data_IF_856685380558
#
_entry.id   IF_856685380558
#
_cell.length_a   1.000
_cell.length_b   1.000
_cell.length_c   1.000
_cell.angle_alpha   90.00
_cell.angle_beta   90.00
_cell.angle_gamma   90.00
#
_symmetry.space_group_name_H-M   'P 1'
#
loop_
_entity.id
_entity.type
_entity.pdbx_description
1 polymer ?
#
# COMPACT_ATOMS: atom_id res chain seq x y z
N UNK A 1 42.01 -4.61 11.97
CA UNK A 1 40.93 -4.68 11.49
C UNK A 1 40.13 -3.55 10.89
N UNK A 2 40.46 -2.85 9.77
CA UNK A 2 39.35 -3.28 8.67
C UNK A 2 38.39 -2.81 9.00
N UNK A 3 37.33 -2.03 8.34
CA UNK A 3 38.00 -1.34 7.02
C UNK A 3 35.81 -0.86 6.51
N UNK A 4 36.21 0.41 6.70
CA UNK A 4 34.63 1.18 6.14
C UNK A 4 34.77 1.79 5.01
N UNK A 5 34.38 1.50 4.27
CA UNK A 5 34.43 2.00 2.54
C UNK A 5 34.05 3.86 2.60
N UNK A 6 34.32 3.98 1.97
CA UNK A 6 34.18 5.58 1.78
C UNK A 6 33.91 5.78 0.07
N UNK A 7 32.59 5.44 -0.10
CA UNK A 7 32.37 5.40 -2.04
C UNK A 7 31.12 6.85 -1.85
N UNK A 8 31.94 8.00 -2.38
CA UNK A 8 31.30 9.16 -2.60
C UNK A 8 32.06 9.84 -4.07
N UNK A 9 31.80 10.17 -4.97
CA UNK A 9 31.99 10.66 -6.14
C UNK A 9 32.41 10.20 -7.54
N UNK A 10 30.89 9.76 -8.29
CA UNK A 10 30.97 9.74 -9.81
C UNK A 10 30.77 11.32 -10.08
N UNK A 11 31.21 12.08 -10.92
CA UNK A 11 30.57 13.32 -11.28
C UNK A 11 30.29 12.70 -12.54
N UNK A 12 29.04 13.50 -13.42
CA UNK A 12 28.99 13.40 -14.53
C UNK A 12 29.54 13.83 -15.73
N UNK A 13 30.30 13.42 -16.64
CA UNK A 13 31.23 14.58 -18.08
C UNK A 13 30.19 14.71 -18.99
N UNK A 14 30.40 16.05 -19.64
CA UNK A 14 29.84 16.72 -20.47
C UNK A 14 29.67 16.24 -21.44
N UNK A 15 28.54 16.02 -22.42
CA UNK A 15 28.57 15.32 -23.91
C UNK A 15 28.91 16.83 -24.64
N UNK A 16 29.65 17.00 -25.47
CA UNK A 16 29.69 18.29 -26.50
C UNK A 16 30.51 17.72 -27.70
N UNK A 17 30.68 16.77 -28.65
CA UNK A 17 30.45 17.22 -30.22
C UNK A 17 31.40 17.43 -30.99
N UNK A 18 31.53 16.26 -31.60
CA UNK A 18 32.81 16.04 -32.77
C UNK A 18 31.48 15.69 -33.74
N UNK A 19 30.73 16.46 -34.40
CA UNK A 19 30.41 16.26 -35.80
C UNK A 19 31.57 16.39 -37.03
N UNK A 20 32.53 15.37 -37.39
CA UNK A 20 33.34 15.58 -38.10
C UNK A 20 32.65 14.79 -39.75
N UNK A 21 32.56 15.26 -40.52
CA UNK A 21 31.97 15.16 -41.92
C UNK A 21 33.28 13.97 -42.65
N UNK A 22 33.01 13.00 -43.66
CA UNK A 22 34.22 12.96 -45.02
C UNK A 22 34.35 11.53 -44.96
N UNK A 23 33.61 11.15 -45.99
CA UNK A 23 34.05 9.49 -46.36
C UNK A 23 33.25 9.11 -47.46
N UNK A 24 34.09 9.39 -48.59
CA UNK A 24 33.28 9.56 -49.80
C UNK A 24 33.27 7.75 -49.95
N UNK A 25 32.13 7.19 -49.92
CA UNK A 25 32.00 6.03 -50.61
C UNK A 25 31.72 5.55 -51.62
N UNK A 26 32.43 5.51 -52.59
CA UNK A 26 32.27 5.44 -54.55
C UNK A 26 31.24 4.52 -54.73
N UNK A 27 30.21 4.90 -55.16
CA UNK A 27 29.24 3.60 -55.78
C UNK A 27 29.66 2.75 -57.17
N UNK A 28 30.20 1.72 -56.75
CA UNK A 28 30.32 0.98 -57.58
C UNK A 28 29.71 -0.42 -57.58
N UNK A 29 28.57 0.03 -58.69
CA UNK A 29 27.37 -0.83 -58.93
C UNK A 29 28.11 -2.00 -60.07
N UNK A 30 28.29 -3.46 -58.93
CA UNK A 30 28.15 -4.46 -60.07
C UNK A 30 27.21 -4.93 -59.83
N UNK A 31 26.18 -5.20 -61.10
CA UNK A 31 25.37 -6.14 -61.40
C UNK A 31 25.98 -7.50 -61.53
N UNK A 32 25.33 -8.83 -60.74
CA UNK A 32 25.35 -10.30 -61.18
C UNK A 32 25.99 -11.07 -59.70
N UNK A 33 24.34 -11.90 -59.81
CA UNK A 33 24.18 -13.13 -59.79
C UNK A 33 23.67 -13.67 -58.92
N UNK A 34 22.52 -14.61 -59.33
CA UNK A 34 21.51 -15.10 -58.50
C UNK A 34 21.71 -16.58 -57.44
N UNK A 35 21.55 -16.04 -56.47
CA UNK A 35 21.52 -17.61 -55.43
C UNK A 35 20.91 -17.34 -54.52
N UNK A 36 19.46 -16.90 -54.41
CA UNK A 36 18.82 -16.98 -53.20
C UNK A 36 18.37 -17.96 -53.05
N UNK A 37 19.43 -19.05 -52.14
CA UNK A 37 19.30 -20.05 -51.44
C UNK A 37 18.09 -20.01 -50.05
N UNK A 38 17.23 -20.67 -50.33
CA UNK A 38 15.64 -20.71 -49.34
C UNK A 38 16.81 -21.20 -48.08
N UNK A 39 16.78 -20.38 -46.86
CA UNK A 39 17.08 -21.51 -46.03
C UNK A 39 16.40 -22.77 -45.56
N UNK A 40 17.40 -23.76 -45.56
CA UNK A 40 16.89 -25.28 -45.72
C UNK A 40 15.95 -25.40 -44.21
N UNK A 41 14.72 -25.22 -44.37
CA UNK A 41 14.13 -25.27 -42.69
C UNK A 41 13.92 -26.32 -42.09
N UNK A 42 15.02 -26.36 -41.37
CA UNK A 42 15.15 -28.09 -40.42
C UNK A 42 13.65 -28.14 -39.90
N UNK A 43 13.34 -29.12 -40.04
CA UNK A 43 12.25 -29.92 -39.47
C UNK A 43 12.53 -30.73 -38.16
N UNK A 44 11.81 -30.14 -37.38
CA UNK A 44 11.69 -30.69 -36.24
C UNK A 44 10.56 -31.30 -35.55
N UNK A 45 10.83 -32.15 -34.85
CA UNK A 45 9.27 -32.98 -34.16
C UNK A 45 8.36 -31.74 -33.52
N UNK A 46 6.98 -31.94 -34.64
CA UNK A 46 5.90 -30.78 -34.32
C UNK A 46 6.43 -29.77 -35.23
N UNK A 47 6.82 -29.07 -35.95
CA UNK A 47 6.67 -27.96 -37.18
C UNK A 47 8.31 -27.63 -37.34
N UNK A 48 8.12 -26.73 -37.94
CA UNK A 48 9.50 -25.57 -38.31
C UNK A 48 10.48 -25.39 -37.41
N UNK A 49 11.55 -24.90 -36.84
CA UNK A 49 12.34 -24.59 -35.93
C UNK A 49 11.85 -22.64 -35.74
N UNK A 50 11.73 -22.28 -35.29
CA UNK A 50 11.77 -20.79 -35.20
C UNK A 50 13.45 -20.06 -35.56
N UNK A 51 13.22 -19.62 -37.06
CA UNK A 51 14.53 -18.61 -37.92
C UNK A 51 13.98 -17.05 -37.03
N UNK A 52 15.22 -16.39 -36.57
CA UNK A 52 15.05 -15.03 -36.81
C UNK A 52 14.42 -14.55 -38.09
N UNK A 53 13.34 -13.82 -38.26
CA UNK A 53 12.87 -13.19 -39.32
C UNK A 53 12.30 -11.82 -38.86
N UNK A 54 12.96 -10.68 -40.43
CA UNK A 54 12.29 -9.56 -39.65
C UNK A 54 10.53 -9.13 -39.52
N UNK A 55 10.16 -8.63 -38.78
CA UNK A 55 9.11 -7.94 -39.14
C UNK A 55 8.59 -7.18 -39.67
N UNK A 56 7.57 -7.10 -40.42
CA UNK A 56 6.67 -6.58 -41.44
C UNK A 56 5.21 -6.11 -41.36
N UNK A 57 5.15 -5.16 -41.58
CA UNK A 57 3.32 -4.66 -41.79
C UNK A 57 2.23 -5.39 -42.37
N UNK A 58 3.31 -5.94 -43.70
CA UNK A 58 2.21 -7.31 -44.47
C UNK A 58 3.09 -8.63 -43.78
N UNK A 59 2.61 -8.67 -43.13
CA UNK A 59 2.69 -9.78 -41.88
C UNK A 59 2.58 -11.25 -42.66
N UNK A 60 3.52 -12.68 -42.24
CA UNK A 60 3.35 -13.47 -42.82
C UNK A 60 2.44 -14.35 -42.08
N UNK A 61 1.87 -15.64 -42.31
CA UNK A 61 0.94 -16.28 -42.08
C UNK A 61 1.55 -16.86 -40.90
N UNK A 62 2.29 -17.22 -39.98
CA UNK A 62 2.85 -17.24 -38.83
C UNK A 62 2.35 -16.18 -37.73
N UNK A 63 2.80 -14.96 -37.94
CA UNK A 63 2.29 -13.90 -37.38
C UNK A 63 0.92 -13.31 -37.67
N UNK A 64 0.09 -13.69 -38.50
CA UNK A 64 -1.29 -13.22 -38.53
C UNK A 64 -1.68 -14.18 -37.59
N UNK A 65 -1.16 -15.49 -37.61
CA UNK A 65 -1.64 -16.68 -36.41
C UNK A 65 -1.34 -15.93 -34.87
N UNK A 66 -0.15 -15.37 -34.84
CA UNK A 66 -0.09 -14.68 -33.37
C UNK A 66 -0.79 -14.06 -33.28
N UNK A 67 -1.25 -12.55 -34.00
CA UNK A 67 -1.88 -11.70 -33.98
C UNK A 67 -3.35 -11.80 -33.67
N UNK A 68 -3.61 -12.93 -33.84
CA UNK A 68 -5.33 -13.52 -33.92
C UNK A 68 -5.59 -14.07 -32.55
N UNK A 69 -4.96 -14.47 -31.85
CA UNK A 69 -4.46 -15.15 -30.77
C UNK A 69 -4.51 -14.36 -29.54
N UNK A 70 -3.54 -13.52 -29.90
CA UNK A 70 -3.23 -12.92 -28.93
C UNK A 70 -4.31 -11.28 -29.02
N UNK A 71 -5.04 -11.03 -30.03
CA UNK A 71 -6.04 -9.76 -29.75
C UNK A 71 -7.31 -10.85 -28.95
N UNK A 72 -7.48 -12.18 -29.13
CA UNK A 72 -8.20 -12.75 -28.26
C UNK A 72 -7.58 -13.00 -26.65
N UNK A 73 -6.37 -12.70 -26.59
CA UNK A 73 -5.96 -12.80 -25.02
C UNK A 73 -5.95 -14.31 -24.55
N UNK A 74 -4.99 -14.79 -25.49
CA UNK A 74 -4.78 -16.03 -24.76
C UNK A 74 -2.94 -15.70 -24.37
N UNK A 75 -2.85 -16.35 -23.74
CA UNK A 75 -1.29 -17.07 -22.61
C UNK A 75 -0.02 -17.26 -24.05
N UNK A 76 0.83 -16.80 -23.61
CA UNK A 76 2.15 -16.99 -24.46
C UNK A 76 2.26 -18.47 -24.53
N UNK A 77 2.14 -19.31 -23.35
CA UNK A 77 2.40 -20.88 -24.07
C UNK A 77 0.31 -21.54 -24.47
N UNK A 78 -0.21 -20.84 -24.28
CA UNK A 78 -1.16 -21.34 -25.11
C UNK A 78 -1.34 -21.27 -26.89
N UNK A 79 -0.59 -20.05 -26.86
CA UNK A 79 0.22 -19.40 -28.63
C UNK A 79 0.73 -20.42 -28.98
N UNK A 80 1.94 -20.57 -27.95
CA UNK A 80 3.37 -21.99 -29.03
C UNK A 80 2.71 -23.15 -29.31
N UNK A 81 1.71 -23.97 -27.99
CA UNK A 81 0.91 -25.08 -28.08
C UNK A 81 0.20 -24.86 -29.20
N UNK A 82 -0.25 -23.75 -29.81
CA UNK A 82 -1.18 -24.00 -31.11
C UNK A 82 -0.61 -23.55 -32.27
N UNK A 83 0.56 -22.90 -32.36
CA UNK A 83 0.95 -23.04 -34.06
C UNK A 83 1.77 -24.17 -33.87
N UNK A 84 2.40 -24.80 -32.73
CA UNK A 84 3.21 -26.54 -32.83
C UNK A 84 1.96 -27.61 -33.11
N UNK A 85 0.54 -27.44 -32.82
CA UNK A 85 -0.32 -28.37 -33.06
C UNK A 85 -1.26 -28.08 -34.67
N UNK A 86 -0.94 -27.07 -35.10
CA UNK A 86 -1.78 -26.23 -36.31
C UNK A 86 -0.10 -26.67 -37.76
N UNK A 87 1.36 -27.40 -36.68
CA UNK A 87 2.44 -27.57 -37.57
C UNK A 87 3.24 -26.48 -38.31
N UNK A 88 2.90 -25.22 -37.74
CA UNK A 88 3.23 -24.07 -37.83
C UNK A 88 4.93 -23.95 -37.09
N UNK A 89 5.38 -22.67 -37.39
CA UNK A 89 6.97 -22.43 -36.53
C UNK A 89 6.98 -22.62 -35.28
N UNK A 90 7.89 -23.19 -34.21
CA UNK A 90 8.00 -23.63 -33.09
C UNK A 90 8.56 -22.57 -32.62
N UNK A 91 7.69 -21.56 -32.01
CA UNK A 91 8.06 -20.66 -30.95
C UNK A 91 8.22 -20.89 -29.81
N UNK A 92 9.25 -20.76 -28.84
CA UNK A 92 9.25 -20.49 -27.46
C UNK A 92 8.04 -20.02 -26.35
N UNK A 93 6.95 -20.40 -25.97
CA UNK A 93 6.03 -19.28 -24.88
C UNK A 93 7.02 -18.22 -24.84
N UNK A 94 7.92 -18.21 -24.16
CA UNK A 94 8.72 -16.99 -23.47
C UNK A 94 9.00 -15.75 -24.83
N UNK A 95 8.81 -16.63 -26.36
CA UNK A 95 9.14 -15.62 -27.46
C UNK A 95 8.48 -14.91 -27.63
N UNK A 96 7.04 -15.48 -27.66
CA UNK A 96 5.68 -14.89 -28.34
C UNK A 96 5.69 -13.64 -27.74
N UNK A 97 5.48 -12.88 -26.13
CA UNK A 97 5.49 -12.06 -26.16
C UNK A 97 6.27 -11.30 -26.51
N UNK A 98 7.21 -11.17 -26.63
CA UNK A 98 8.44 -10.75 -27.43
C UNK A 98 8.06 -10.05 -28.68
N UNK A 99 7.78 -11.37 -29.51
CA UNK A 99 6.91 -11.38 -30.89
C UNK A 99 6.52 -10.08 -30.85
N UNK A 100 5.08 -10.26 -30.53
CA UNK A 100 3.99 -9.72 -30.48
C UNK A 100 3.99 -8.55 -30.34
N UNK A 101 4.92 -8.03 -29.06
CA UNK A 101 4.78 -6.58 -28.75
C UNK A 101 5.46 -5.61 -30.21
N UNK A 102 6.68 -6.49 -31.15
CA UNK A 102 7.06 -5.74 -32.16
C UNK A 102 6.21 -6.00 -33.15
N UNK A 103 5.34 -7.04 -33.41
CA UNK A 103 4.59 -6.81 -34.65
C UNK A 103 2.89 -5.71 -34.18
N UNK A 104 2.51 -5.58 -32.84
CA UNK A 104 1.85 -4.49 -32.52
C UNK A 104 2.18 -3.10 -32.93
N UNK A 105 3.64 -3.25 -32.83
CA UNK A 105 4.05 -1.47 -33.06
C UNK A 105 4.19 -0.97 -34.17
N UNK A 106 4.82 -2.68 -35.04
CA UNK A 106 4.53 -2.22 -36.62
C UNK A 106 3.03 -2.02 -37.09
N UNK A 107 2.11 -2.49 -36.77
CA UNK A 107 0.42 -2.80 -36.95
C UNK A 107 0.32 -1.01 -36.60
N UNK A 108 0.26 -0.52 -35.30
CA UNK A 108 0.26 0.80 -34.85
C UNK A 108 0.61 2.08 -35.72
N UNK A 109 2.44 1.84 -36.31
CA UNK A 109 2.54 2.76 -37.10
C UNK A 109 2.31 2.53 -38.18
N UNK A 110 1.79 1.15 -38.78
CA UNK A 110 0.84 1.07 -40.25
C UNK A 110 -0.16 1.79 -39.84
N UNK A 111 -1.21 1.56 -38.94
CA UNK A 111 -2.53 2.52 -38.56
C UNK A 111 -2.44 4.30 -38.31
N UNK A 112 -1.31 4.29 -37.93
CA UNK A 112 -0.83 6.05 -38.15
C UNK A 112 -0.24 6.80 -39.38
N UNK A 113 -0.41 5.79 -40.11
CA UNK A 113 0.34 6.16 -42.09
C UNK A 113 -1.09 6.40 -42.53
N UNK A 114 -1.83 5.37 -42.32
CA UNK A 114 -3.19 5.72 -42.70
C UNK A 114 -4.05 6.44 -42.17
N UNK A 115 -3.84 6.92 -40.91
CA UNK A 115 -4.67 8.01 -40.87
C UNK A 115 -4.13 9.09 -41.44
N UNK A 116 -2.94 9.91 -41.76
CA UNK A 116 -1.99 10.37 -41.72
C UNK A 116 -2.58 10.51 -43.26
N UNK A 117 -2.78 9.34 -44.02
CA UNK A 117 -2.96 9.72 -45.11
C UNK A 117 -4.64 9.78 -45.94
N UNK A 118 -5.49 10.29 -44.73
CA UNK A 118 -7.01 9.64 -44.54
C UNK A 118 -7.35 8.83 -45.19
N UNK A 119 -6.69 7.41 -45.14
CA UNK A 119 -7.34 6.10 -45.80
C UNK A 119 -7.61 5.35 -44.76
N UNK A 120 -8.24 5.98 -43.19
CA UNK A 120 -8.37 5.74 -42.28
C UNK A 120 -9.17 6.45 -41.64
N UNK A 121 -10.00 6.11 -40.61
CA UNK A 121 -10.64 7.40 -39.58
C UNK A 121 -11.45 6.88 -38.35
N UNK A 122 -11.20 7.62 -37.61
CA UNK A 122 -11.77 7.31 -36.06
C UNK A 122 -13.29 6.76 -35.90
N UNK A 123 -13.80 6.00 -35.40
CA UNK A 123 -14.99 5.67 -35.22
C UNK A 123 -15.86 6.40 -33.98
N UNK A 124 -16.82 6.03 -34.22
CA UNK A 124 -17.93 6.80 -33.48
C UNK A 124 -17.57 5.95 -31.76
N UNK A 125 -17.64 6.67 -30.93
CA UNK A 125 -17.01 6.56 -29.45
C UNK A 125 -15.66 6.40 -29.21
N UNK A 126 -15.07 6.31 -30.17
CA UNK A 126 -13.26 6.06 -29.89
C UNK A 126 -12.78 8.17 -29.00
N UNK A 127 -13.97 8.96 -29.93
CA UNK A 127 -12.87 10.43 -29.14
C UNK A 127 -13.39 10.75 -27.52
N UNK A 128 -14.56 10.31 -27.48
CA UNK A 128 -15.49 9.61 -26.60
C UNK A 128 -14.76 9.39 -25.08
N UNK A 129 -13.86 7.70 -25.33
CA UNK A 129 -12.96 6.98 -25.13
C UNK A 129 -11.76 7.81 -25.27
N UNK A 130 -11.26 8.11 -25.89
CA UNK A 130 -9.84 9.02 -25.45
C UNK A 130 -9.75 10.15 -24.91
N UNK A 131 -10.92 10.74 -25.14
CA UNK A 131 -10.93 11.88 -23.93
C UNK A 131 -11.04 11.26 -22.38
N UNK A 132 -11.81 10.54 -22.22
CA UNK A 132 -12.24 9.95 -21.32
C UNK A 132 -10.38 9.15 -19.71
N UNK A 133 -10.21 8.50 -20.75
CA UNK A 133 -8.99 7.32 -20.81
C UNK A 133 -7.98 9.13 -20.21
N UNK A 134 -7.91 10.01 -21.51
CA UNK A 134 -7.05 11.42 -21.20
C UNK A 134 -6.69 12.15 -19.42
N UNK A 135 -8.12 12.51 -19.70
CA UNK A 135 -8.21 12.74 -18.47
C UNK A 135 -8.24 11.62 -16.91
N UNK A 136 -8.31 10.50 -16.98
CA UNK A 136 -7.92 9.99 -16.13
C UNK A 136 -6.49 9.65 -15.98
N UNK A 137 -5.50 9.69 -17.25
CA UNK A 137 -3.92 9.52 -17.20
C UNK A 137 -3.44 11.14 -16.62
N UNK A 138 -4.11 12.23 -16.90
CA UNK A 138 -3.88 13.41 -16.67
C UNK A 138 -3.87 13.73 -15.07
N UNK A 139 -4.78 12.98 -14.26
CA UNK A 139 -4.88 12.47 -13.18
C UNK A 139 -3.91 12.14 -12.61
N UNK A 140 -3.54 11.10 -13.09
CA UNK A 140 -2.41 10.37 -12.20
C UNK A 140 -0.88 11.33 -12.49
N UNK A 141 -0.74 11.68 -13.55
CA UNK A 141 0.64 12.62 -13.86
C UNK A 141 0.43 14.02 -13.08
N UNK A 142 -0.88 14.79 -13.12
CA UNK A 142 -1.30 16.22 -12.27
C UNK A 142 0.30 16.71 -11.08
N UNK A 143 -0.02 15.38 -10.50
CA UNK A 143 1.12 15.42 -9.01
C UNK A 143 2.62 15.23 -9.45
N UNK A 144 3.12 14.95 -10.34
CA UNK A 144 4.37 14.23 -10.90
C UNK A 144 4.47 15.48 -11.82
N UNK A 145 4.03 16.25 -12.26
CA UNK A 145 3.61 17.68 -13.15
C UNK A 145 3.66 18.69 -12.18
N UNK A 146 3.31 18.65 -11.83
CA UNK A 146 3.93 19.70 -10.26
C UNK A 146 5.12 20.51 -9.75
N UNK A 147 5.61 18.74 -9.29
CA UNK A 147 6.84 18.30 -8.99
C UNK A 147 7.61 18.91 -9.83
N UNK A 148 7.94 18.54 -11.27
CA UNK A 148 8.53 18.47 -12.08
C UNK A 148 8.46 20.23 -12.14
N UNK A 149 7.70 21.09 -12.63
CA UNK A 149 7.44 22.54 -12.40
C UNK A 149 8.11 23.07 -11.40
N UNK A 150 7.68 22.28 -10.42
CA UNK A 150 8.47 23.16 -8.77
C UNK A 150 10.02 23.12 -8.96
N UNK A 151 10.40 21.49 -9.52
CA UNK A 151 11.95 21.38 -9.56
C UNK A 151 12.28 22.35 -10.54
N UNK A 152 12.16 22.53 -12.10
CA UNK A 152 12.25 23.29 -13.11
C UNK A 152 12.84 24.84 -12.02
N UNK A 153 11.77 25.70 -11.36
CA UNK A 153 11.81 26.72 -10.98
C UNK A 153 12.86 26.99 -10.02
N UNK A 154 12.95 25.81 -9.14
CA UNK A 154 13.99 25.63 -8.27
C UNK A 154 15.34 25.76 -8.80
N UNK A 155 15.61 24.99 -9.93
CA UNK A 155 16.69 25.07 -10.91
C UNK A 155 17.00 26.64 -11.55
N UNK A 156 16.13 27.43 -11.47
CA UNK A 156 15.94 28.47 -12.55
C UNK A 156 16.66 29.53 -11.14
N UNK A 157 16.16 29.43 -10.02
CA UNK A 157 16.47 30.56 -8.66
C UNK A 157 17.82 30.29 -8.31
N UNK A 158 18.23 28.44 -9.01
CA UNK A 158 19.88 28.35 -8.70
C UNK A 158 20.54 29.07 -9.61
N UNK A 159 20.37 29.16 -10.79
CA UNK A 159 21.00 29.51 -12.06
C UNK A 159 21.19 31.18 -12.11
N UNK A 160 20.00 31.73 -11.89
CA UNK A 160 19.98 33.19 -11.45
C UNK A 160 20.96 33.34 -10.87
N UNK A 161 20.89 32.92 -9.37
CA UNK A 161 21.30 33.28 -8.34
C UNK A 161 23.15 33.01 -8.62
N UNK A 162 23.30 32.19 -9.20
CA UNK A 162 24.46 31.90 -9.50
C UNK A 162 25.35 33.31 -10.66
N UNK A 163 24.35 33.53 -11.68
CA UNK A 163 24.25 34.53 -12.60
C UNK A 163 24.55 36.00 -11.44
N UNK A 164 23.68 36.12 -10.89
CA UNK A 164 23.84 37.62 -10.24
C UNK A 164 24.55 38.00 -8.82
N UNK A 165 25.42 36.38 -8.93
CA UNK A 165 26.30 36.05 -7.45
C UNK A 165 25.53 36.44 -6.38
N UNK A 166 24.48 36.43 -6.06
CA UNK A 166 23.47 36.86 -4.89
C UNK A 166 22.21 35.79 -4.53
N UNK A 167 22.01 34.95 -3.44
CA UNK A 167 20.92 33.82 -3.58
C UNK A 167 19.59 35.21 -3.17
N UNK A 168 19.14 35.68 -3.45
CA UNK A 168 18.24 36.77 -3.38
C UNK A 168 16.63 36.13 -3.11
N UNK A 169 16.34 35.28 -4.94
CA UNK A 169 15.09 35.66 -5.09
C UNK A 169 14.65 33.58 -5.00
N UNK A 170 13.73 33.46 -4.69
CA UNK A 170 12.78 31.86 -4.46
C UNK A 170 12.70 31.33 -5.86
N UNK A 171 12.25 30.07 -6.06
CA UNK A 171 11.51 29.73 -7.12
C UNK A 171 10.41 30.14 -7.70
N UNK A 172 9.59 30.22 -6.19
CA UNK A 172 8.28 30.88 -6.60
C UNK A 172 8.75 32.38 -7.04
N UNK A 173 9.30 33.21 -6.39
CA UNK A 173 9.41 34.78 -7.04
C UNK A 173 9.96 34.41 -8.15
N UNK A 174 10.71 33.91 -9.00
CA UNK A 174 11.12 33.75 -10.29
C UNK A 174 10.03 33.63 -11.48
N UNK A 175 9.35 32.31 -10.80
CA UNK A 175 7.64 31.62 -11.48
C UNK A 175 7.39 33.29 -11.49
N UNK A 176 6.15 33.95 -10.57
CA UNK A 176 5.65 34.69 -10.54
C UNK A 176 5.97 35.88 -11.47
N UNK A 177 7.40 36.20 -11.25
CA UNK A 177 8.30 37.17 -12.11
C UNK A 177 8.31 36.99 -13.30
N UNK A 178 8.36 35.85 -14.32
CA UNK A 178 8.74 35.25 -14.99
C UNK A 178 6.95 35.27 -15.94
N UNK A 179 6.13 35.09 -15.04
CA UNK A 179 4.61 34.67 -15.57
C UNK A 179 3.76 36.21 -15.77
N UNK A 180 4.13 37.25 -14.86
CA UNK A 180 4.38 38.88 -15.28
C UNK A 180 5.01 39.04 -15.98
N UNK A 181 5.86 38.95 -16.42
CA UNK A 181 6.33 39.35 -17.82
C UNK A 181 6.01 39.52 -19.42
N UNK A 182 5.47 37.72 -19.04
CA UNK A 182 4.86 36.86 -20.20
C UNK A 182 3.35 37.51 -20.42
N UNK A 183 2.91 37.85 -19.48
CA UNK A 183 1.60 38.38 -18.96
C UNK A 183 1.36 40.15 -19.64
N UNK A 184 2.68 40.61 -19.72
CA UNK A 184 3.03 41.92 -19.72
C UNK A 184 2.33 42.88 -18.33
N UNK A 185 2.09 41.99 -17.53
CA UNK A 185 1.80 42.93 -16.08
C UNK A 185 2.60 43.14 -15.28
N UNK A 186 4.13 42.72 -15.26
CA UNK A 186 5.09 42.81 -14.54
C UNK A 186 5.36 44.06 -14.44
N UNK A 187 5.68 44.70 -13.01
CA UNK A 187 6.09 46.17 -12.72
C UNK A 187 7.61 46.52 -13.19
N UNK A 188 7.34 47.51 -13.79
CA UNK A 188 8.78 48.15 -14.32
C UNK A 188 9.81 48.06 -13.31
N UNK A 189 11.10 47.57 -13.55
CA UNK A 189 12.62 47.65 -12.46
C UNK A 189 12.30 48.87 -11.91
N UNK A 190 12.93 49.01 -10.77
CA UNK A 190 12.53 50.30 -9.59
C UNK A 190 13.29 51.48 -10.66
N UNK A 191 14.26 51.17 -10.78
CA UNK A 191 15.16 52.52 -11.80
C UNK A 191 14.57 53.01 -12.86
N UNK A 192 13.42 52.31 -13.31
CA UNK A 192 12.58 52.54 -14.42
C UNK A 192 11.20 53.29 -14.61
N UNK A 193 10.63 52.75 -13.15
CA UNK A 193 9.26 53.85 -12.81
C UNK A 193 9.27 55.04 -12.54
N UNK A 194 8.81 55.74 -13.44
CA UNK A 194 8.93 57.08 -12.97
C UNK A 194 7.45 57.54 -11.72
N UNK A 195 6.60 56.53 -11.56
CA UNK A 195 5.26 56.66 -10.94
C UNK A 195 6.20 55.69 -9.40
N UNK A 196 7.13 56.09 -8.86
CA UNK A 196 6.97 56.04 -7.30
C UNK A 196 6.38 55.95 -6.64
N UNK A 197 5.12 57.10 -6.32
CA UNK A 197 3.40 56.90 -5.64
C UNK A 197 2.78 55.87 -5.77
N UNK A 198 2.43 56.04 -6.99
CA UNK A 198 1.43 53.91 -6.92
C UNK A 198 2.40 52.90 -6.47
N UNK A 199 3.62 52.68 -7.14
CA UNK A 199 4.07 51.65 -6.50
C UNK A 199 3.84 51.53 -5.11
N UNK A 200 4.53 52.71 -4.06
CA UNK A 200 4.61 52.62 -2.46
C UNK A 200 3.16 52.00 -2.21
N UNK A 201 1.92 52.45 -2.88
CA UNK A 201 0.62 52.24 -2.41
C UNK A 201 0.29 50.46 -2.90
N UNK A 202 0.54 50.17 -4.24
CA UNK A 202 0.23 48.85 -4.14
C UNK A 202 1.23 47.81 -3.47
N UNK A 203 2.76 48.16 -3.19
CA UNK A 203 2.98 47.21 -2.30
C UNK A 203 2.77 47.47 -0.81
N UNK A 204 1.97 48.25 -0.26
CA UNK A 204 1.31 48.93 1.18
C UNK A 204 0.10 47.57 1.03
N UNK A 205 -0.80 47.33 -0.25
CA UNK A 205 -1.87 47.26 0.09
C UNK A 205 -1.25 44.96 0.01
N UNK A 206 -0.53 45.04 -0.83
CA UNK A 206 0.46 43.60 -0.53
C UNK A 206 0.83 43.75 0.62
N UNK A 207 1.66 44.26 1.40
CA UNK A 207 1.92 43.72 2.90
C UNK A 207 0.80 44.15 3.24
N UNK A 208 -0.13 44.66 3.88
CA UNK A 208 -1.44 44.71 4.52
C UNK A 208 -1.93 42.89 4.26
N UNK A 209 -2.31 42.60 2.67
CA UNK A 209 -2.87 41.53 2.81
C UNK A 209 -2.00 40.28 2.80
N UNK A 210 -0.58 40.68 3.04
CA UNK A 210 0.23 39.28 3.51
C UNK A 210 0.42 39.73 4.94
N UNK A 211 -0.12 40.72 5.81
CA UNK A 211 -0.31 40.70 6.93
C UNK A 211 -1.52 39.83 7.76
N UNK A 212 -2.70 40.09 6.83
CA UNK A 212 -4.01 39.55 7.07
C UNK A 212 -3.61 38.14 6.76
N UNK A 213 -3.42 37.78 5.78
CA UNK A 213 -3.03 36.03 5.51
C UNK A 213 -2.13 35.59 6.43
N UNK A 214 -1.11 36.13 7.15
CA UNK A 214 -0.22 35.77 8.12
C UNK A 214 -1.13 35.28 9.51
N UNK A 215 -1.98 36.32 9.58
CA UNK A 215 -2.69 36.51 10.93
C UNK A 215 -3.72 35.30 10.76
N UNK A 216 -4.71 35.62 9.75
CA UNK A 216 -5.08 33.93 9.53
C UNK A 216 -5.08 32.95 9.51
N UNK A 217 -3.69 32.14 8.82
CA UNK A 217 -3.27 31.00 9.06
C UNK A 217 -2.26 30.91 10.58
N UNK A 218 -2.09 31.95 11.35
CA UNK A 218 -1.74 31.82 12.43
C UNK A 218 -2.80 30.97 13.55
N UNK A 219 -4.02 31.96 13.31
CA UNK A 219 -5.33 31.53 13.89
C UNK A 219 -6.04 30.18 13.45
N UNK A 220 -5.94 30.08 12.18
CA UNK A 220 -6.01 28.38 11.70
C UNK A 220 -5.11 27.09 12.64
N UNK A 221 -4.34 27.64 12.65
CA UNK A 221 -2.88 26.93 13.26
C UNK A 221 -2.96 26.55 14.44
N UNK A 222 -3.84 28.18 15.29
CA UNK A 222 -3.85 27.66 17.02
C UNK A 222 -5.28 27.18 17.26
N UNK A 223 -6.62 27.48 15.95
CA UNK A 223 -7.73 26.67 15.83
C UNK A 223 -7.46 25.46 16.04
N UNK A 224 -6.44 24.80 14.94
CA UNK A 224 -6.13 23.16 15.02
C UNK A 224 -5.56 22.84 15.85
N UNK A 225 -4.71 23.30 16.66
CA UNK A 225 -4.05 22.64 17.58
C UNK A 225 -5.08 22.89 19.10
N UNK A 226 -5.43 23.75 19.38
CA UNK A 226 -6.64 23.80 20.63
C UNK A 226 -7.95 22.59 20.20
N UNK A 227 -8.17 22.25 18.87
CA UNK A 227 -8.76 21.31 18.76
C UNK A 227 -7.89 19.77 18.36
N UNK A 228 -6.99 19.47 18.37
CA UNK A 228 -6.44 18.32 18.50
C UNK A 228 -6.15 18.17 20.51
N UNK A 229 -5.96 19.21 21.03
CA UNK A 229 -5.34 19.36 22.34
C UNK A 229 -7.42 18.63 23.34
N UNK A 230 -8.44 19.43 22.80
CA UNK A 230 -9.63 18.99 22.90
C UNK A 230 -9.99 17.38 23.09
N UNK A 231 -9.64 16.93 21.37
CA UNK A 231 -9.40 15.77 21.22
C UNK A 231 -8.75 14.88 22.25
N UNK A 232 -7.77 15.32 22.30
CA UNK A 232 -6.49 14.30 23.32
C UNK A 232 -7.11 14.15 25.18
N UNK A 233 -7.77 15.28 25.61
CA UNK A 233 -8.35 15.24 26.84
C UNK A 233 -9.67 14.66 27.02
N UNK A 234 -10.59 14.38 25.86
CA UNK A 234 -11.17 13.74 26.18
C UNK A 234 -11.65 12.61 25.80
N UNK A 235 -10.34 11.92 24.79
CA UNK A 235 -9.78 10.61 24.77
C UNK A 235 -8.84 10.50 25.92
N UNK A 236 -8.47 11.16 26.85
CA UNK A 236 -8.33 10.14 28.48
C UNK A 236 -8.91 10.21 29.03
N UNK A 237 -10.04 11.10 29.31
CA UNK A 237 -11.04 10.92 30.61
C UNK A 237 -11.89 9.98 29.64
N UNK A 238 -12.00 9.56 28.63
CA UNK A 238 -13.22 8.23 28.26
C UNK A 238 -12.32 7.18 28.85
N UNK A 239 -10.78 7.42 28.99
CA UNK A 239 -10.07 6.13 29.20
C UNK A 239 -10.17 5.70 30.88
N UNK A 240 -10.04 6.79 31.15
CA UNK A 240 -10.12 7.27 32.86
C UNK A 240 -11.36 6.82 33.38
N UNK A 241 -12.41 7.03 32.81
CA UNK A 241 -13.87 6.33 32.94
C UNK A 241 -14.07 5.10 32.60
N UNK A 242 -13.35 4.72 31.55
CA UNK A 242 -13.67 2.98 31.55
C UNK A 242 -12.94 2.48 32.52
N UNK A 243 -11.62 2.87 32.95
CA UNK A 243 -10.72 1.88 33.79
C UNK A 243 -11.46 2.26 35.41
N UNK A 244 -11.95 3.24 36.02
CA UNK A 244 -12.77 3.60 37.10
C UNK A 244 -14.10 2.75 36.89
N UNK A 245 -14.77 2.22 35.26
CA UNK A 245 -15.90 1.54 35.68
C UNK A 245 -15.59 -0.25 36.22
N UNK A 246 -13.93 -0.51 35.72
CA UNK A 246 -13.71 -2.02 35.71
C UNK A 246 -13.33 -2.43 37.09
N UNK A 247 -13.02 -0.80 37.63
CA UNK A 247 -12.30 -1.23 39.03
C UNK A 247 -13.38 -1.09 39.49
N UNK A 248 -14.25 -0.15 39.52
CA UNK A 248 -15.75 -0.42 40.55
C UNK A 248 -16.16 -1.93 39.98
N UNK A 249 -16.51 -2.70 39.72
CA UNK A 249 -16.86 -4.06 38.52
C UNK A 249 -15.96 -5.06 39.19
N UNK A 250 -14.67 -5.22 39.57
CA UNK A 250 -13.91 -5.81 39.90
C UNK A 250 -13.75 -5.86 41.55
N UNK A 251 -13.72 -4.46 41.83
CA UNK A 251 -14.21 -4.53 43.14
C UNK A 251 -15.28 -4.97 43.69
N UNK A 252 -16.64 -4.66 43.31
CA UNK A 252 -18.04 -5.53 43.30
C UNK A 252 -17.96 -7.03 43.08
N UNK A 253 -17.34 -7.89 42.09
CA UNK A 253 -16.95 -9.19 42.34
C UNK A 253 -15.80 -9.75 43.75
N UNK A 254 -15.19 -8.61 44.14
CA UNK A 254 -14.25 -9.14 44.59
C UNK A 254 -14.78 -9.04 46.27
N UNK A 255 -15.89 -8.27 46.41
CA UNK A 255 -16.92 -8.58 47.72
C UNK A 255 -17.39 -9.14 47.69
N UNK A 256 -18.62 -9.87 46.27
CA UNK A 256 -19.45 -10.76 46.36
C UNK A 256 -18.68 -12.07 46.48
N UNK A 257 -17.60 -12.14 46.25
CA UNK A 257 -16.91 -13.58 46.19
C UNK A 257 -16.41 -13.40 47.82
N UNK A 258 -15.79 -12.51 48.69
CA UNK A 258 -15.50 -12.60 50.10
C UNK A 258 -16.99 -13.16 51.01
N UNK A 259 -17.89 -12.65 51.04
CA UNK A 259 -19.28 -13.06 51.30
C UNK A 259 -19.74 -14.63 50.97
N UNK A 260 -19.24 -14.85 49.83
CA UNK A 260 -19.72 -16.30 49.10
C UNK A 260 -18.84 -17.37 50.00
N UNK A 261 -17.88 -16.72 50.62
CA UNK A 261 -16.65 -17.51 51.03
C UNK A 261 -17.10 -17.70 52.42
N UNK A 262 -17.76 -16.28 53.23
CA UNK A 262 -18.34 -16.24 54.44
C UNK A 262 -19.26 -17.03 54.83
N UNK A 263 -20.18 -17.47 53.92
CA UNK A 263 -21.30 -18.44 53.74
C UNK A 263 -21.16 -19.50 53.38
N UNK A 264 -20.04 -19.71 52.70
CA UNK A 264 -19.65 -21.36 52.82
C UNK A 264 -18.57 -22.10 53.90
N UNK A 265 -18.07 -20.65 54.53
CA UNK A 265 -17.32 -21.38 56.07
C UNK A 265 -18.35 -21.57 57.24
N UNK A 266 -19.58 -20.52 56.93
CA UNK A 266 -20.49 -20.21 57.88
C UNK A 266 -20.84 -21.90 57.92
N UNK A 267 -21.41 -22.92 56.80
CA UNK A 267 -22.52 -23.48 56.39
C UNK A 267 -21.34 -25.28 56.54
N UNK A 268 -20.55 -24.72 56.57
CA UNK A 268 -19.60 -25.90 57.25
C UNK A 268 -19.37 -25.96 58.17
N UNK A 269 -19.29 -25.05 59.42
CA UNK A 269 -19.24 -24.96 60.51
C UNK A 269 -20.68 -25.66 61.10
N UNK A 270 -21.73 -25.21 60.87
CA UNK A 270 -22.91 -25.72 60.99
C UNK A 270 -22.89 -27.05 60.76
N UNK A 271 -22.74 -27.94 59.21
CA UNK A 271 -22.45 -29.23 59.02
C UNK A 271 -21.71 -30.02 59.85
N UNK A 272 -20.80 -29.27 60.31
CA UNK A 272 -19.89 -30.37 61.46
C UNK A 272 -20.25 -30.31 63.17
N UNK A 273 -21.08 -29.33 63.34
CA UNK A 273 -21.77 -29.11 64.33
C UNK A 273 -23.02 -30.36 64.32
N UNK A 274 -23.82 -29.88 63.06
CA UNK A 274 -24.58 -31.23 62.98
C UNK A 274 -24.04 -32.52 63.01
N UNK A 275 -22.89 -33.12 62.90
CA UNK A 275 -22.11 -34.44 62.39
C UNK A 275 -21.53 -34.66 64.05
N UNK A 276 -21.55 -34.00 64.88
CA UNK A 276 -20.88 -34.63 65.72
C UNK A 276 -21.89 -34.54 67.01
N UNK A 277 -23.29 -33.80 66.63
CA UNK A 277 -24.75 -33.96 67.58
C UNK A 277 -25.15 -35.10 67.45
N UNK A 278 -24.76 -35.41 65.96
CA UNK A 278 -25.51 -37.00 65.31
C UNK A 278 -24.56 -37.93 65.84
N UNK A 279 -23.17 -37.92 66.05
CA UNK A 279 -22.07 -38.74 67.01
C UNK A 279 -22.55 -38.53 68.48
N UNK A 280 -23.16 -37.39 69.27
CA UNK A 280 -22.78 -37.77 70.51
C UNK A 280 -24.25 -38.25 70.46
N UNK A 281 -25.30 -38.37 70.16
CA UNK A 281 -26.68 -39.17 70.22
C UNK A 281 -26.11 -40.59 69.81
N UNK A 282 -25.28 -40.87 69.14
CA UNK A 282 -25.48 -42.17 68.79
C UNK A 282 -24.95 -42.92 70.18
N UNK A 283 -23.66 -42.22 70.56
CA UNK A 283 -22.91 -42.64 71.59
C UNK A 283 -24.05 -42.82 72.60
N UNK A 284 -24.59 -41.72 72.70
CA UNK A 284 -26.27 -42.03 74.31
C UNK A 284 -26.64 -43.20 74.06
N UNK A 285 -27.18 -43.75 72.75
CA UNK A 285 -28.00 -45.04 72.33
C UNK A 285 -27.22 -46.19 72.41
N UNK A 286 -25.95 -45.89 72.34
CA UNK A 286 -25.22 -47.13 72.99
C UNK A 286 -24.59 -47.68 73.93
N UNK A 287 -24.47 -46.16 74.95
CA UNK A 287 -24.41 -45.90 76.40
C UNK A 287 -26.15 -46.56 76.83
N UNK A 288 -26.54 -46.07 76.36
CA UNK A 288 -28.26 -46.92 76.88
C UNK A 288 -27.93 -48.12 76.69
N UNK A 289 -28.31 -48.47 75.40
CA UNK A 289 -28.16 -50.08 75.46
C UNK A 289 -27.14 -50.91 75.98
N UNK A 290 -25.73 -50.53 75.91
CA UNK A 290 -24.94 -50.95 77.11
C UNK A 290 -25.44 -51.62 78.97
N UNK A 291 -25.76 -50.05 79.40
CA UNK A 291 -26.54 -50.25 80.39
C UNK A 291 -27.79 -51.08 80.65
N UNK A 292 -28.69 -51.16 79.73
CA UNK A 292 -29.52 -52.21 79.69
C UNK A 292 -29.24 -53.57 79.17
N UNK A 293 -28.05 -53.60 78.33
CA UNK A 293 -27.22 -54.97 78.50
C UNK A 293 -26.70 -55.70 80.25
N UNK A 294 -26.13 -54.56 80.86
CA UNK A 294 -25.49 -54.78 82.00
C UNK A 294 -26.85 -55.01 82.92
N UNK A 295 -27.58 -54.30 82.83
CA UNK A 295 -28.65 -54.85 83.51
C UNK A 295 -29.14 -56.00 83.63
N UNK A 296 -29.77 -56.46 82.24
CA UNK A 296 -29.84 -57.73 82.13
C UNK A 296 -29.05 -58.61 82.42
N UNK A 297 -27.73 -58.82 82.45
CA UNK A 297 -26.86 -59.09 82.73
C UNK A 297 -27.08 -59.88 84.44
N UNK A 298 -26.87 -58.10 84.91
CA UNK A 298 -26.95 -58.30 86.62
C UNK A 298 -28.14 -59.16 87.27
N UNK A 299 -29.33 -58.68 86.30
CA UNK A 299 -30.46 -59.63 86.59
C UNK A 299 -30.82 -61.06 86.36
N UNK A 300 -29.91 -61.33 85.09
CA UNK A 300 -29.59 -62.88 84.96
C UNK A 300 -29.07 -63.68 86.20
N UNK A 301 -27.48 -62.77 86.25
CA UNK A 301 -26.53 -62.99 87.31
C UNK A 301 -27.54 -63.03 88.52
N UNK A 302 -27.99 -62.30 89.21
CA UNK A 302 -29.15 -62.16 90.28
C UNK A 302 -29.97 -63.52 90.33
N UNK A 303 -30.94 -63.51 89.30
CA UNK A 303 -31.68 -64.48 88.92
C UNK A 303 -31.44 -66.30 89.06
N UNK A 304 -30.07 -66.39 88.62
CA UNK A 304 -29.43 -67.52 88.71
C UNK A 304 -29.04 -68.06 90.22
N UNK A 305 -28.58 -66.47 90.82
CA UNK A 305 -28.29 -67.25 92.20
C UNK A 305 -28.82 -67.41 93.23
N UNK A 306 -30.26 -66.61 92.73
CA UNK A 306 -31.75 -66.87 93.87
C UNK A 306 -32.52 -67.99 93.39
N UNK A 307 -32.17 -68.82 92.37
CA UNK A 307 -33.18 -69.85 91.66
C UNK A 307 -32.51 -70.77 91.39
N UNK A 308 -31.36 -70.82 91.57
CA UNK A 308 -30.32 -72.17 91.06
C UNK A 308 -30.48 -72.62 89.63
N UNK A 309 -31.28 -71.94 88.48
CA UNK A 309 -31.62 -72.14 87.09
C UNK A 309 -31.10 -70.63 86.46
N UNK A 310 -31.33 -70.98 85.08
CA UNK A 310 -31.04 -69.68 84.00
C UNK A 310 -32.24 -69.19 84.17
N UNK A 311 -32.06 -67.67 83.71
CA UNK A 311 -33.46 -66.75 83.07
C UNK A 311 -33.72 -67.05 82.08
N UNK A 312 -34.95 -67.69 81.67
CA UNK A 312 -35.36 -67.78 80.44
C UNK A 312 -35.81 -66.92 79.59
#
# INVERSE_FOLDING_TARGET
MSGLEMFWGGAPKPLNEDIDTRGEFELTRDVDNEGESEPESLRVPGGVAAIAKKITADYDSDDGRIIELKQQSYSDEYVAGKLQQEGRVRYVGKTIGSRWNRLRKVLEDRNDELLDDELSDWHVGEDEMVTKIKAEVDKKYESTYKQLQEKKWKEVSIYLADKIGKRKYTAKACEERFEAIKAGTALLPIELDDDQAGRRQMREQRIAKAKADRAANEEAVRMAAELKKAKQDACKRAKEERQAKRDEETARKNQELRERNRIKRERGIIRQKLKDARVIRLAEMRAQRDWQMEKWRGEKTLYKNFTGKNMP
#
